data_IF_138197709101
#
_entry.id   IF_138197709101
#
_cell.length_a   1.000
_cell.length_b   1.000
_cell.length_c   1.000
_cell.angle_alpha   90.00
_cell.angle_beta   90.00
_cell.angle_gamma   90.00
#
_symmetry.space_group_name_H-M   'P 1'
#
loop_
_entity.id
_entity.type
_entity.pdbx_description
1 polymer ?
#
# COMPACT_ATOMS: atom_id res chain seq x y z
N UNK A 1 1.67 -0.68 8.49
CA UNK A 1 2.24 -1.92 7.71
C UNK A 1 0.12 -1.86 7.94
N UNK A 2 -0.23 -2.41 6.53
CA UNK A 2 -2.02 -2.76 6.60
C UNK A 2 -2.07 -4.12 5.41
N UNK A 3 -2.96 -4.60 5.94
CA UNK A 3 -3.33 -6.11 5.42
C UNK A 3 -4.47 -5.94 4.29
N UNK A 4 -4.88 -6.50 3.08
CA UNK A 4 -6.03 -6.45 2.89
C UNK A 4 -6.31 -7.97 1.29
N UNK A 5 -7.62 -7.54 0.73
CA UNK A 5 -7.78 -9.04 0.27
C UNK A 5 -8.67 -7.83 -1.58
N UNK A 6 -7.35 -7.67 -2.22
CA UNK A 6 -7.82 -7.60 -4.17
C UNK A 6 -7.99 -8.45 -4.78
N UNK A 7 -9.19 -8.62 -5.27
CA UNK A 7 -9.69 -9.48 -6.39
C UNK A 7 -9.30 -11.05 -5.78
N UNK A 8 -9.63 -11.49 -4.23
CA UNK A 8 -8.91 -12.73 -3.77
C UNK A 8 -7.86 -13.23 -3.77
N UNK A 9 -6.91 -11.96 -3.90
CA UNK A 9 -5.40 -11.89 -3.62
C UNK A 9 -4.86 -11.42 -2.11
N UNK A 10 -4.56 -11.95 -1.45
CA UNK A 10 -4.39 -11.40 -0.03
C UNK A 10 -2.73 -10.03 -0.78
N UNK A 11 -2.80 -8.87 -0.30
CA UNK A 11 -1.98 -7.96 -0.31
C UNK A 11 -1.42 -7.30 0.75
N UNK A 12 -0.70 -7.08 0.85
CA UNK A 12 0.43 -6.88 2.55
C UNK A 12 1.04 -5.06 1.82
N UNK A 13 0.75 -4.12 2.16
CA UNK A 13 0.84 -3.09 1.69
C UNK A 13 2.19 -1.87 3.25
N UNK A 14 3.07 -1.88 3.09
CA UNK A 14 4.17 -1.43 3.74
C UNK A 14 5.03 -0.20 3.70
N UNK A 15 4.89 0.79 4.63
CA UNK A 15 5.53 2.20 4.35
C UNK A 15 6.02 2.57 5.55
N UNK A 16 7.47 4.01 5.16
CA UNK A 16 7.43 3.59 6.65
C UNK A 16 8.89 5.01 6.38
N UNK A 17 10.33 4.92 6.73
CA UNK A 17 10.91 6.10 6.55
C UNK A 17 11.40 6.33 5.56
N UNK A 18 11.65 5.15 5.00
CA UNK A 18 12.03 4.97 3.31
C UNK A 18 11.32 5.71 2.63
N UNK A 19 10.60 7.12 2.67
CA UNK A 19 9.60 7.34 1.71
C UNK A 19 8.86 6.92 1.03
N UNK A 20 8.57 5.73 1.34
CA UNK A 20 8.39 4.66 0.14
C UNK A 20 7.21 3.51 1.06
N UNK A 21 6.01 3.69 0.14
CA UNK A 21 5.57 2.59 0.19
C UNK A 21 5.13 1.50 -0.91
N UNK A 22 5.22 0.53 -0.35
CA UNK A 22 5.41 -1.27 -1.26
C UNK A 22 4.04 -1.65 -0.89
N UNK A 23 3.94 -2.43 -1.96
CA UNK A 23 3.14 -3.67 -2.10
C UNK A 23 3.07 -4.98 -2.39
N UNK A 24 2.79 -6.06 -1.71
CA UNK A 24 3.61 -7.50 -1.95
C UNK A 24 2.19 -8.28 -1.99
N UNK A 25 2.58 -8.81 -2.75
CA UNK A 25 1.48 -10.21 -2.73
C UNK A 25 1.89 -11.28 -1.96
N UNK A 26 0.91 -11.29 -0.80
CA UNK A 26 1.93 -12.15 0.03
C UNK A 26 1.80 -13.67 0.21
N UNK A 27 0.85 -14.20 -1.02
CA UNK A 27 1.28 -15.53 -2.10
C UNK A 27 1.97 -16.10 -2.43
N UNK A 28 2.58 -15.05 -3.14
CA UNK A 28 3.97 -14.99 -3.84
C UNK A 28 5.26 -14.39 -3.10
N UNK A 29 5.30 -14.34 -2.01
CA UNK A 29 6.02 -13.21 -0.85
C UNK A 29 7.02 -11.99 -2.10
N UNK A 30 6.14 -11.63 -3.16
CA UNK A 30 6.88 -10.67 -4.24
C UNK A 30 6.43 -9.13 -3.84
N UNK A 31 7.32 -8.12 -3.87
CA UNK A 31 6.73 -6.44 -4.22
C UNK A 31 5.97 -6.96 -5.81
N UNK A 32 5.29 -5.92 -5.59
CA UNK A 32 3.99 -5.73 -6.74
C UNK A 32 4.33 -4.42 -7.44
N UNK A 33 4.49 -3.62 -6.67
CA UNK A 33 4.70 -2.17 -6.53
C UNK A 33 5.49 -1.47 -5.41
N UNK A 34 6.24 -0.12 -6.03
CA UNK A 34 6.27 0.58 -5.15
C UNK A 34 5.92 2.07 -5.66
N UNK A 35 5.85 2.81 -4.45
CA UNK A 35 5.22 4.14 -5.03
C UNK A 35 6.80 5.08 -3.73
N UNK A 36 7.24 6.01 -4.56
CA UNK A 36 8.04 6.86 -3.56
C UNK A 36 7.56 7.94 -3.52
N UNK A 37 7.37 8.69 -2.27
CA UNK A 37 6.46 9.88 -1.60
C UNK A 37 8.17 10.51 -1.48
N UNK A 38 7.52 11.85 -0.96
CA UNK A 38 7.94 13.19 -0.42
C UNK A 38 9.04 13.00 0.56
N UNK A 39 8.23 12.35 1.66
CA UNK A 39 8.17 12.38 3.15
C UNK A 39 8.12 10.94 3.71
N UNK A 40 8.62 10.88 4.77
CA UNK A 40 8.12 9.86 5.74
C UNK A 40 6.78 9.47 5.81
N UNK A 41 6.59 8.05 5.78
CA UNK A 41 5.75 7.63 6.02
C UNK A 41 5.16 7.27 7.68
N UNK A 42 4.17 7.94 8.09
CA UNK A 42 3.96 7.81 9.86
C UNK A 42 2.89 6.94 9.92
N UNK A 43 1.42 7.03 9.23
CA UNK A 43 0.50 6.06 9.36
C UNK A 43 0.18 5.38 7.89
N UNK A 44 -0.24 4.45 7.99
CA UNK A 44 -0.90 3.58 6.91
C UNK A 44 -1.87 2.91 7.32
N UNK A 45 -3.28 3.16 6.39
CA UNK A 45 -5.14 2.50 7.48
C UNK A 45 -5.33 2.05 5.76
N UNK A 46 -5.76 0.95 5.63
CA UNK A 46 -6.75 0.41 4.80
C UNK A 46 -7.82 0.18 4.97
N UNK A 47 -8.78 0.79 4.38
CA UNK A 47 -10.72 0.90 4.17
C UNK A 47 -11.14 0.06 3.19
N UNK A 48 -12.36 -0.21 3.58
CA UNK A 48 -13.84 -0.90 2.85
C UNK A 48 -13.29 -0.50 1.17
N UNK A 49 -13.40 -1.29 0.50
CA UNK A 49 -13.18 -1.03 -1.26
C UNK A 49 -11.60 -1.28 -1.38
N UNK A 50 -11.06 -1.57 -1.01
CA UNK A 50 -9.55 -1.95 -1.11
C UNK A 50 -8.54 -0.15 -1.10
N UNK A 51 -9.45 0.53 -0.13
CA UNK A 51 -8.49 1.63 -0.68
C UNK A 51 -7.67 2.12 0.44
N UNK A 52 -6.24 2.43 0.17
CA UNK A 52 -5.28 2.83 1.15
C UNK A 52 -5.20 3.94 1.14
N UNK A 53 -5.19 4.22 2.37
CA UNK A 53 -4.95 5.83 2.59
C UNK A 53 -3.12 5.50 3.67
N UNK A 54 -2.24 6.58 2.98
CA UNK A 54 -1.30 6.99 3.43
C UNK A 54 -0.94 8.48 3.75
N UNK A 55 -0.63 8.72 4.99
CA UNK A 55 -0.12 10.09 5.85
C UNK A 55 1.50 10.02 5.76
N UNK A 56 1.92 11.35 5.07
CA UNK A 56 3.05 11.87 5.09
C UNK A 56 3.38 13.15 5.31
N UNK A 57 4.30 13.61 6.44
CA UNK A 57 4.15 14.94 6.64
C UNK A 57 2.85 15.60 7.05
N UNK A 58 2.49 16.37 6.37
CA UNK A 58 1.17 17.43 6.41
C UNK A 58 0.09 16.88 5.03
N UNK A 59 0.68 16.04 3.97
CA UNK A 59 -0.57 15.28 3.50
C UNK A 59 -0.85 13.81 3.33
N UNK A 60 -2.13 13.59 2.88
CA UNK A 60 -2.57 12.74 2.80
C UNK A 60 -2.87 12.32 1.04
N UNK A 61 -2.12 10.90 1.21
CA UNK A 61 -2.40 10.14 -0.79
C UNK A 61 -3.49 8.79 -0.31
N UNK A 62 -4.32 8.72 -1.05
CA UNK A 62 -5.09 7.82 -1.17
C UNK A 62 -4.62 6.90 -2.56
N UNK A 63 -4.50 5.43 -2.46
CA UNK A 63 -3.86 4.71 -3.17
C UNK A 63 -5.01 3.42 -3.49
N UNK A 64 -4.99 2.98 -4.80
CA UNK A 64 -5.68 2.02 -5.29
C UNK A 64 -4.97 0.94 -5.45
N UNK A 65 -4.96 -0.05 -4.85
CA UNK A 65 -4.03 -1.40 -5.69
C UNK A 65 -4.29 -2.06 -6.39
N UNK A 66 -4.24 -1.81 -7.11
CA UNK A 66 -4.63 -2.39 -9.42
C UNK A 66 -4.25 -3.78 -8.46
N UNK A 67 -5.46 -4.56 -8.46
CA UNK A 67 -5.27 -5.34 -8.96
C UNK A 67 -5.60 -5.75 -10.55
N UNK A 68 -4.20 -6.41 -10.80
CA UNK A 68 -4.05 -6.39 -12.48
C UNK A 68 -5.40 -7.30 -12.85
N UNK A 69 -6.06 -7.48 -13.70
CA UNK A 69 -7.22 -7.71 -14.45
C UNK A 69 -6.24 -8.48 -15.15
N UNK A 70 -5.84 -9.56 -15.38
CA UNK A 70 -4.87 -10.81 -15.86
C UNK A 70 -5.13 -12.25 -15.34
#
# INVERSE_FOLDING_TARGET
MACTVVDGRPIAVTAGRDAAVRMWALREGRELERIDLPGEVHAIDVGVGNVIVAGFGSEVVVLEPTGGCG
#
